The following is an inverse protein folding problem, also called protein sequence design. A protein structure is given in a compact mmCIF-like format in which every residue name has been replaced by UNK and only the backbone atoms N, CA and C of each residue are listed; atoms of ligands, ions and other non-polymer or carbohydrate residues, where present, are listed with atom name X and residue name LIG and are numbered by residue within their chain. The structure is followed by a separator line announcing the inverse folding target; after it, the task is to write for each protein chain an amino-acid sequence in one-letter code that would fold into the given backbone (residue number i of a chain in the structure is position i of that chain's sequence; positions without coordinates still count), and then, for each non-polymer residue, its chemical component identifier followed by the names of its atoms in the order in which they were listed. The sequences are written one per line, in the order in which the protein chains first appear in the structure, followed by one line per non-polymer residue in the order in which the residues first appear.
data_IF_847218315526
#
_entry.id   IF_847218315526
#
_cell.length_a   1.000
_cell.length_b   1.000
_cell.length_c   1.000
_cell.angle_alpha   90.00
_cell.angle_beta   90.00
_cell.angle_gamma   90.00
#
_symmetry.space_group_name_H-M   'P 1'
#
loop_
_entity.id
_entity.type
_entity.pdbx_description
1 polymer ?
#
# COMPACT_ATOMS: atom_id res chain seq x y z
N UNK A 1 -46.14 -3.09 -3.45
CA UNK A 1 -45.38 -2.37 -2.98
C UNK A 1 -44.77 -2.99 -3.85
N UNK A 2 -43.53 -2.90 -4.95
CA UNK A 2 -42.83 -3.34 -5.24
C UNK A 2 -41.07 -2.86 -4.81
N UNK A 3 -40.86 -4.16 -4.10
CA UNK A 3 -39.06 -4.38 -3.63
C UNK A 3 -38.03 -4.08 -4.42
N UNK A 4 -37.85 -2.83 -4.91
CA UNK A 4 -36.79 -2.47 -5.50
C UNK A 4 -35.55 -3.51 -5.39
N UNK A 5 -35.11 -4.21 -5.75
CA UNK A 5 -33.81 -4.80 -5.74
C UNK A 5 -32.22 -3.90 -5.48
N UNK A 6 -31.63 -4.53 -4.06
CA UNK A 6 -30.93 -3.70 -3.35
C UNK A 6 -29.31 -3.26 -4.00
N UNK A 7 -29.44 -4.18 -5.28
CA UNK A 7 -28.13 -4.70 -5.69
C UNK A 7 -27.91 -4.34 -7.32
N UNK A 8 -28.77 -2.88 -7.81
CA UNK A 8 -28.40 -2.11 -9.16
C UNK A 8 -27.14 -1.01 -8.96
N UNK A 9 -25.96 -1.88 -8.79
CA UNK A 9 -24.79 -0.67 -9.62
C UNK A 9 -25.04 0.17 -10.70
N UNK A 10 -24.85 1.05 -10.40
CA UNK A 10 -25.30 2.04 -11.87
C UNK A 10 -25.00 1.75 -12.67
N UNK A 11 -25.36 1.84 -14.26
CA UNK A 11 -24.84 1.08 -15.32
C UNK A 11 -23.59 1.69 -15.86
N UNK A 12 -23.17 2.81 -14.82
CA UNK A 12 -21.57 3.19 -15.68
C UNK A 12 -20.67 3.37 -14.20
N UNK A 13 -20.35 2.34 -13.88
CA UNK A 13 -18.50 2.40 -12.93
C UNK A 13 -17.75 3.20 -14.12
N UNK A 14 -17.65 4.42 -14.54
CA UNK A 14 -16.38 4.78 -15.44
C UNK A 14 -15.62 4.79 -15.31
N UNK A 15 -14.58 3.36 -15.97
CA UNK A 15 -13.18 3.83 -15.77
C UNK A 15 -12.60 4.88 -15.97
N UNK A 16 -13.00 5.97 -16.42
CA UNK A 16 -12.21 7.16 -16.32
C UNK A 16 -11.77 7.54 -15.44
N UNK A 17 -12.39 7.75 -14.10
CA UNK A 17 -12.88 8.15 -12.78
C UNK A 17 -11.14 7.35 -12.37
N UNK A 18 -11.00 6.13 -12.18
CA UNK A 18 -10.35 5.00 -11.82
C UNK A 18 -8.61 5.37 -12.64
N UNK A 19 -8.84 5.84 -13.73
CA UNK A 19 -7.51 6.05 -14.23
C UNK A 19 -7.28 7.46 -13.82
N UNK A 20 -7.79 8.25 -14.34
CA UNK A 20 -7.65 9.89 -13.49
C UNK A 20 -7.00 10.10 -12.02
N UNK A 21 -7.66 9.17 -11.00
CA UNK A 21 -7.43 9.19 -9.74
C UNK A 21 -6.02 8.61 -9.61
N UNK A 22 -5.50 7.18 -10.56
CA UNK A 22 -4.22 6.79 -10.35
C UNK A 22 -3.06 7.53 -11.23
N UNK A 23 -3.42 8.54 -12.59
CA UNK A 23 -2.67 9.59 -12.93
C UNK A 23 -2.52 10.44 -11.64
N UNK A 24 -3.39 11.06 -11.22
CA UNK A 24 -3.02 12.10 -10.04
C UNK A 24 -2.18 11.48 -9.20
N UNK A 25 -2.39 10.40 -8.01
CA UNK A 25 -1.44 9.43 -7.52
C UNK A 25 -0.18 9.29 -7.63
N UNK A 26 0.20 9.03 -9.17
CA UNK A 26 1.33 9.14 -9.88
C UNK A 26 2.27 10.44 -10.19
N UNK A 27 1.11 11.22 -10.33
CA UNK A 27 1.72 13.04 -10.43
C UNK A 27 2.00 13.24 -8.95
N UNK A 28 1.44 12.68 -7.85
CA UNK A 28 1.79 13.16 -6.48
C UNK A 28 2.87 12.87 -5.93
N UNK A 29 3.38 11.70 -6.34
CA UNK A 29 4.57 10.43 -5.96
C UNK A 29 5.39 10.96 -6.77
N UNK A 30 5.44 11.14 -7.65
CA UNK A 30 7.04 12.09 -8.68
C UNK A 30 6.71 13.42 -8.19
N UNK A 31 6.61 14.00 -7.74
CA UNK A 31 6.21 15.21 -7.42
C UNK A 31 6.66 15.58 -5.69
N UNK A 32 6.40 15.24 -4.94
CA UNK A 32 6.82 14.82 -3.73
C UNK A 32 8.04 14.21 -3.37
N UNK A 33 8.50 13.20 -4.48
CA UNK A 33 9.97 12.84 -4.29
C UNK A 33 10.51 13.75 -5.12
N UNK A 34 10.75 14.29 -6.07
CA UNK A 34 11.45 15.48 -6.35
C UNK A 34 11.45 16.76 -5.64
N UNK A 35 10.40 16.88 -4.62
CA UNK A 35 10.48 18.06 -3.61
C UNK A 35 11.36 17.54 -2.49
N UNK A 36 11.23 16.12 -2.35
CA UNK A 36 12.00 15.27 -0.72
C UNK A 36 13.73 15.64 -1.48
N UNK A 37 13.94 15.15 -2.56
CA UNK A 37 15.07 15.57 -3.38
C UNK A 37 15.46 16.87 -3.30
N UNK A 38 14.69 18.11 -3.59
CA UNK A 38 15.09 19.36 -3.76
C UNK A 38 15.17 19.94 -2.30
N UNK A 39 14.62 19.45 -1.10
CA UNK A 39 14.48 19.60 -0.08
C UNK A 39 15.97 19.24 0.74
N UNK A 40 17.02 18.28 0.19
CA UNK A 40 17.52 17.03 0.66
C UNK A 40 18.85 17.53 -0.08
N UNK A 41 18.84 18.80 -1.35
CA UNK A 41 19.87 19.43 -2.05
C UNK A 41 20.30 20.60 -1.10
N UNK A 42 18.88 21.50 -1.02
CA UNK A 42 19.17 22.47 -0.31
C UNK A 42 19.68 22.31 0.88
N UNK A 43 19.85 21.43 1.98
CA UNK A 43 20.53 21.06 3.24
C UNK A 43 21.90 21.05 2.76
N UNK A 44 22.19 20.44 1.83
CA UNK A 44 23.95 19.87 1.18
C UNK A 44 24.58 21.28 1.01
N UNK A 45 23.60 22.25 0.42
CA UNK A 45 24.17 23.54 -0.17
C UNK A 45 24.54 24.55 1.28
N UNK A 46 23.45 24.16 1.94
CA UNK A 46 23.54 24.94 3.28
C UNK A 46 25.14 24.48 4.14
N UNK A 47 25.09 22.97 4.20
CA UNK A 47 26.23 22.55 4.72
C UNK A 47 27.30 22.85 4.45
N UNK A 48 27.71 23.39 3.35
CA UNK A 48 29.22 23.81 2.92
C UNK A 48 29.83 22.58 2.48
N UNK A 49 29.03 21.73 2.10
CA UNK A 49 29.94 20.48 1.68
C UNK A 49 29.87 20.03 -0.04
N UNK A 50 29.59 20.86 -0.85
CA UNK A 50 29.43 21.11 -2.33
C UNK A 50 29.66 22.36 -2.45
N UNK A 51 30.31 22.87 -3.95
CA UNK A 51 30.77 23.78 -4.66
C UNK A 51 29.86 24.41 -5.94
N UNK A 52 28.75 23.78 -6.02
CA UNK A 52 27.96 24.06 -7.33
C UNK A 52 26.68 23.73 -7.62
N UNK A 53 25.61 24.09 -7.97
CA UNK A 53 24.59 23.91 -8.23
C UNK A 53 24.28 22.23 -9.07
N UNK A 54 24.85 22.74 -9.94
CA UNK A 54 24.88 21.74 -10.91
C UNK A 54 25.80 20.15 -10.41
N UNK A 55 26.57 20.24 -9.56
CA UNK A 55 27.27 19.27 -9.08
C UNK A 55 26.34 18.81 -7.87
N UNK A 56 25.64 19.53 -7.37
CA UNK A 56 24.22 18.66 -6.31
C UNK A 56 23.81 18.09 -6.76
N UNK A 57 22.95 18.60 -7.96
CA UNK A 57 21.93 18.23 -8.90
C UNK A 57 22.15 16.81 -9.40
N UNK A 58 23.17 16.24 -10.01
CA UNK A 58 23.88 15.62 -10.49
C UNK A 58 23.75 14.49 -9.43
N UNK A 59 24.63 14.68 -8.67
CA UNK A 59 25.21 13.48 -7.13
C UNK A 59 23.45 13.01 -6.67
N UNK A 60 22.56 13.83 -6.59
CA UNK A 60 21.44 13.45 -5.51
C UNK A 60 20.76 12.86 -6.85
N UNK A 61 20.76 12.95 -8.30
CA UNK A 61 20.30 12.57 -9.01
C UNK A 61 20.32 10.97 -9.17
N UNK A 62 21.61 10.73 -8.74
CA UNK A 62 22.58 9.65 -8.86
C UNK A 62 22.56 8.50 -7.41
N UNK A 63 21.87 9.41 -6.26
CA UNK A 63 22.12 8.53 -5.42
C UNK A 63 20.68 8.43 -5.00
N UNK A 64 19.33 9.06 -6.12
CA UNK A 64 17.94 8.41 -5.79
C UNK A 64 17.74 7.53 -6.43
N UNK A 65 18.72 7.54 -8.24
CA UNK A 65 18.13 6.17 -8.87
C UNK A 65 19.36 4.78 -8.62
N UNK A 66 20.18 5.55 -7.32
CA UNK A 66 20.99 3.86 -6.86
C UNK A 66 20.47 3.46 -5.72
N UNK A 67 19.49 4.35 -4.94
CA UNK A 67 18.24 3.79 -3.97
C UNK A 67 17.04 2.92 -4.58
N UNK A 68 16.77 3.77 -5.73
CA UNK A 68 15.77 2.95 -6.78
C UNK A 68 15.94 1.88 -7.20
N UNK A 69 17.57 1.37 -7.46
CA UNK A 69 18.49 0.01 -8.09
C UNK A 69 18.28 -0.61 -6.91
N UNK A 70 18.55 -0.09 -5.87
CA UNK A 70 18.85 -1.24 -4.56
C UNK A 70 17.41 -1.67 -3.87
N UNK A 71 16.54 -0.97 -4.04
CA UNK A 71 15.57 -1.42 -3.77
C UNK A 71 14.84 -2.80 -4.79
N UNK A 72 15.16 -1.91 -6.38
CA UNK A 72 14.46 -3.03 -7.31
C UNK A 72 15.25 -4.03 -7.07
N UNK A 73 17.05 -4.06 -6.52
CA UNK A 73 17.84 -5.76 -6.66
C UNK A 73 17.53 -6.63 -5.24
N UNK A 74 17.06 -5.86 -4.07
CA UNK A 74 17.09 -6.43 -2.87
C UNK A 74 15.74 -7.09 -2.92
N UNK A 75 14.66 -7.06 -3.70
CA UNK A 75 12.90 -7.19 -4.11
C UNK A 75 13.52 -8.06 -4.90
N UNK A 76 14.00 -7.94 -6.13
CA UNK A 76 14.26 -8.62 -7.24
C UNK A 76 14.89 -10.09 -6.76
N UNK A 77 16.06 -10.37 -5.76
CA UNK A 77 16.68 -11.28 -6.24
C UNK A 77 16.82 -12.15 -4.69
N UNK A 78 16.65 -11.13 -3.46
CA UNK A 78 17.13 -11.13 -2.07
C UNK A 78 16.47 -10.87 -0.68
N UNK A 79 14.88 -11.23 -1.21
CA UNK A 79 13.99 -10.86 -0.20
C UNK A 79 14.25 -10.80 1.48
N UNK A 80 14.51 -12.44 1.21
CA UNK A 80 14.46 -13.15 2.81
C UNK A 80 15.64 -12.88 2.90
N UNK A 81 16.92 -12.61 2.46
CA UNK A 81 18.22 -12.49 2.87
C UNK A 81 18.95 -11.05 3.38
N UNK A 82 18.33 -10.06 2.34
CA UNK A 82 18.68 -8.91 1.91
C UNK A 82 17.96 -7.76 2.93
N UNK A 83 16.52 -8.20 2.92
CA UNK A 83 15.29 -6.32 3.16
C UNK A 83 16.14 -5.89 4.91
N UNK A 84 17.05 -6.86 5.32
CA UNK A 84 17.64 -5.80 6.65
C UNK A 84 18.68 -4.63 6.26
N UNK A 85 19.22 -4.77 4.81
CA UNK A 85 19.96 -3.64 4.16
C UNK A 85 19.65 -2.67 3.65
N UNK A 86 17.93 -2.79 3.77
CA UNK A 86 17.33 -1.51 3.30
C UNK A 86 16.63 -0.88 4.55
N UNK A 87 17.24 0.44 4.74
CA UNK A 87 16.66 1.66 6.11
C UNK A 87 15.34 1.90 5.65
N UNK A 88 14.60 1.32 5.84
CA UNK A 88 13.19 2.00 5.88
C UNK A 88 13.14 3.08 6.69
N UNK A 89 13.86 3.24 8.07
CA UNK A 89 13.99 4.89 8.57
C UNK A 89 14.67 6.31 7.35
N UNK A 90 15.13 5.63 6.23
CA UNK A 90 15.47 6.65 5.66
C UNK A 90 14.53 6.88 4.58
N UNK A 91 14.12 8.64 4.44
CA UNK A 91 12.95 8.99 3.86
C UNK A 91 13.62 8.88 2.16
N UNK A 92 14.74 8.70 2.21
CA UNK A 92 14.92 8.79 0.44
C UNK A 92 14.99 7.08 -0.09
N UNK A 93 15.25 6.24 0.72
CA UNK A 93 14.92 4.97 0.54
C UNK A 93 13.58 4.52 0.35
N UNK A 94 12.65 5.05 1.91
CA UNK A 94 11.02 4.87 1.55
C UNK A 94 10.65 5.76 0.43
N UNK A 95 11.11 6.92 -0.01
CA UNK A 95 10.65 7.50 -1.37
C UNK A 95 10.95 6.77 -2.83
N UNK A 96 12.33 5.89 -2.68
CA UNK A 96 12.60 5.09 -3.86
C UNK A 96 11.68 3.60 -4.45
N UNK A 97 11.46 3.33 -2.91
CA UNK A 97 10.05 2.06 -2.69
C UNK A 97 9.00 2.17 -3.48
N UNK A 98 8.58 3.32 -2.99
CA UNK A 98 6.95 4.03 -3.37
C UNK A 98 6.88 4.50 -4.71
N UNK A 99 7.98 4.85 -5.50
CA UNK A 99 8.49 5.08 -6.59
C UNK A 99 8.09 4.16 -7.47
N UNK A 100 9.13 2.92 -6.77
CA UNK A 100 9.49 2.00 -7.83
C UNK A 100 7.90 0.78 -7.68
N UNK A 101 7.37 0.66 -6.82
CA UNK A 101 6.58 -0.72 -6.38
C UNK A 101 5.08 -0.12 -5.99
N UNK A 102 4.86 1.48 -5.37
CA UNK A 102 3.21 1.82 -4.62
C UNK A 102 2.48 1.60 -6.04
N UNK A 103 2.22 2.29 -7.16
CA UNK A 103 1.57 2.23 -8.36
C UNK A 103 1.29 0.72 -9.11
N UNK A 104 2.41 -0.15 -8.51
CA UNK A 104 1.58 -1.66 -8.47
C UNK A 104 1.09 -1.90 -7.74
N UNK A 105 1.16 -1.85 -6.12
CA UNK A 105 0.40 -2.20 -5.58
C UNK A 105 -0.64 -1.61 -5.20
N UNK A 106 -1.21 -0.11 -5.72
CA UNK A 106 -2.46 0.25 -5.51
C UNK A 106 -3.45 -0.53 -6.97
N UNK A 107 -2.54 -1.01 -8.03
CA UNK A 107 -2.92 -2.04 -9.10
C UNK A 107 -3.54 -3.14 -8.89
N UNK A 108 -2.60 -3.46 -7.92
CA UNK A 108 -3.09 -5.09 -7.31
C UNK A 108 -4.07 -5.04 -6.71
N UNK A 109 -4.63 -4.18 -5.72
CA UNK A 109 -5.80 -4.25 -4.85
C UNK A 109 -6.65 -3.52 -5.71
N UNK A 110 -6.78 -2.72 -6.84
CA UNK A 110 -7.59 -2.35 -7.50
C UNK A 110 -8.09 -3.04 -7.70
N UNK A 111 -7.33 -3.87 -8.74
CA UNK A 111 -7.69 -5.04 -9.81
C UNK A 111 -8.65 -6.23 -8.85
N UNK A 112 -7.89 -6.67 -7.62
CA UNK A 112 -8.17 -7.73 -7.13
C UNK A 112 -9.45 -7.33 -6.14
N UNK A 113 -10.08 -6.47 -6.17
CA UNK A 113 -11.66 -6.17 -5.40
C UNK A 113 -12.27 -5.70 -6.52
N UNK A 114 -12.13 -5.24 -7.62
CA UNK A 114 -12.74 -5.44 -8.85
C UNK A 114 -13.29 -6.53 -9.44
N UNK A 115 -12.24 -8.08 -9.42
CA UNK A 115 -12.34 -8.94 -9.71
C UNK A 115 -13.20 -9.55 -8.80
N UNK A 116 -13.19 -9.35 -7.38
CA UNK A 116 -13.86 -9.57 -6.30
C UNK A 116 -15.43 -9.30 -6.36
N UNK A 117 -15.63 -8.41 -6.71
CA UNK A 117 -16.95 -7.76 -6.98
C UNK A 117 -17.53 -8.99 -7.88
N UNK A 118 -16.88 -8.64 -9.08
CA UNK A 118 -17.60 -9.06 -10.64
C UNK A 118 -17.52 -10.68 -10.15
N UNK A 119 -17.10 -11.11 -9.55
CA UNK A 119 -16.90 -12.68 -9.55
C UNK A 119 -17.85 -13.04 -7.88
N UNK A 120 -18.58 -11.93 -7.69
CA UNK A 120 -19.39 -11.94 -6.43
C UNK A 120 -18.66 -12.66 -5.11
N UNK A 121 -17.69 -12.77 -4.86
CA UNK A 121 -16.64 -13.18 -3.66
C UNK A 121 -16.96 -12.09 -2.76
N UNK A 122 -16.97 -10.63 -2.84
CA UNK A 122 -17.32 -9.70 -2.37
C UNK A 122 -19.01 -9.23 -2.45
N UNK A 123 -19.48 -8.20 -1.13
CA UNK A 123 -20.53 -7.55 -1.71
C UNK A 123 -20.34 -6.58 -1.15
N UNK A 124 -20.64 -5.73 -2.07
CA UNK A 124 -20.03 -3.83 -1.01
C UNK A 124 -21.98 -3.33 -0.42
N UNK A 125 -21.43 -2.44 0.80
CA UNK A 125 -22.38 -1.81 0.89
C UNK A 125 -22.07 -0.22 1.04
N UNK A 126 -22.72 0.26 0.29
CA UNK A 126 -22.82 1.81 0.04
C UNK A 126 -23.50 2.66 1.23
N UNK A 127 -23.84 2.36 2.00
CA UNK A 127 -24.01 2.79 3.48
C UNK A 127 -23.43 2.47 4.48
N UNK A 128 -22.26 1.31 4.42
CA UNK A 128 -21.48 0.79 5.45
C UNK A 128 -20.39 2.03 5.84
N UNK A 129 -19.62 1.96 6.58
CA UNK A 129 -18.76 2.54 6.87
C UNK A 129 -17.45 1.30 6.99
N UNK A 130 -16.19 1.30 6.06
CA UNK A 130 -15.37 -0.19 6.14
C UNK A 130 -14.32 0.69 7.60
N UNK A 131 -14.01 -0.34 8.30
CA UNK A 131 -12.92 -0.38 8.97
C UNK A 131 -11.51 -1.51 7.99
N UNK A 132 -10.64 -0.30 8.40
CA UNK A 132 -9.40 -1.65 7.28
C UNK A 132 -7.83 -1.82 8.25
N UNK A 133 -7.47 -2.93 8.12
CA UNK A 133 -6.48 -3.30 8.90
C UNK A 133 -5.30 -3.53 7.56
N UNK A 134 -4.44 -2.89 7.15
CA UNK A 134 -3.06 -2.96 6.02
C UNK A 134 -1.88 -3.72 6.92
N UNK A 135 -1.68 -5.22 6.87
CA UNK A 135 -0.56 -5.91 7.94
C UNK A 135 0.23 -5.93 6.81
N UNK A 136 1.82 -5.33 7.29
CA UNK A 136 2.99 -4.77 6.35
C UNK A 136 2.63 -3.92 5.12
N UNK A 137 1.84 -2.74 5.72
CA UNK A 137 1.15 -1.83 4.70
C UNK A 137 2.15 -0.62 4.36
N UNK A 138 3.06 -0.53 4.87
CA UNK A 138 4.42 0.13 4.45
C UNK A 138 3.84 1.63 4.20
N UNK A 139 4.15 2.23 3.41
CA UNK A 139 3.41 3.65 2.81
C UNK A 139 2.20 3.95 2.12
N UNK A 140 1.49 2.79 2.91
CA UNK A 140 -0.20 2.88 2.90
C UNK A 140 -0.50 2.47 1.60
N UNK A 141 0.22 1.62 0.23
CA UNK A 141 -0.33 1.60 -1.02
C UNK A 141 -1.34 1.05 -1.16
N UNK A 142 -1.88 -0.19 -0.03
CA UNK A 142 -3.09 -1.13 -0.09
C UNK A 142 -4.33 -0.18 -0.20
N UNK A 143 -4.56 1.05 0.93
CA UNK A 143 -5.38 1.89 0.93
C UNK A 143 -5.79 2.98 -0.12
N UNK A 144 -4.62 3.48 -0.46
CA UNK A 144 -5.03 4.09 -1.76
C UNK A 144 -5.60 3.38 -3.39
N UNK A 145 -5.05 1.76 -3.44
CA UNK A 145 -6.02 0.94 -4.14
C UNK A 145 -7.09 0.64 -3.58
N UNK A 146 -7.48 0.35 -2.20
CA UNK A 146 -9.08 0.16 -1.79
C UNK A 146 -9.33 1.59 -2.22
N UNK A 147 -9.24 2.71 -1.77
CA UNK A 147 -9.75 4.06 -1.69
C UNK A 147 -10.46 4.07 -3.63
N UNK A 148 -9.56 4.08 -4.79
CA UNK A 148 -9.80 4.14 -5.87
C UNK A 148 -10.80 3.01 -6.45
N UNK A 149 -10.80 1.58 -6.39
CA UNK A 149 -11.82 1.05 -6.12
C UNK A 149 -13.47 1.75 -5.47
N UNK A 150 -13.51 1.83 -4.40
CA UNK A 150 -14.69 2.67 -3.66
C UNK A 150 -15.29 3.60 -4.47
N UNK A 151 -14.14 4.70 -4.78
CA UNK A 151 -14.62 6.02 -5.68
C UNK A 151 -14.96 5.04 -6.95
N UNK A 152 -14.75 4.30 -7.43
CA UNK A 152 -14.97 3.46 -8.70
C UNK A 152 -16.59 3.57 -8.74
N UNK A 153 -16.84 2.69 -7.86
CA UNK A 153 -18.62 2.24 -7.10
C UNK A 153 -19.29 3.43 -6.74
N UNK A 154 -18.84 4.78 -6.25
CA UNK A 154 -19.28 6.07 -5.80
C UNK A 154 -19.34 6.55 -4.42
N UNK A 155 -18.25 5.52 -4.15
CA UNK A 155 -18.37 6.16 -2.63
C UNK A 155 -16.70 6.60 -2.18
N UNK A 156 -17.02 8.09 -1.44
CA UNK A 156 -15.48 8.89 -1.31
C UNK A 156 -14.82 8.88 -0.18
N UNK A 157 -16.04 8.66 0.73
CA UNK A 157 -15.52 8.57 2.17
C UNK A 157 -15.63 6.94 2.80
N UNK A 158 -15.05 6.27 2.12
CA UNK A 158 -15.84 4.33 2.51
C UNK A 158 -15.10 4.38 3.75
N UNK A 159 -13.70 4.91 4.31
CA UNK A 159 -13.47 4.63 5.79
C UNK A 159 -13.47 5.24 6.84
N UNK A 160 -14.09 4.71 8.18
CA UNK A 160 -14.57 5.23 9.79
C UNK A 160 -13.25 4.71 10.47
N UNK A 161 -12.13 3.77 9.94
CA UNK A 161 -10.93 3.16 10.55
C UNK A 161 -9.86 2.97 9.67
N UNK A 162 -8.86 3.13 9.76
CA UNK A 162 -7.78 2.52 9.12
C UNK A 162 -6.29 2.20 9.68
N UNK A 163 -6.33 1.18 9.91
CA UNK A 163 -4.97 0.72 11.24
C UNK A 163 -4.11 -0.24 9.84
N UNK A 164 -2.40 0.56 10.22
CA UNK A 164 -1.44 -0.08 9.49
C UNK A 164 -0.54 -0.55 10.52
N UNK A 165 0.15 -2.32 9.88
CA UNK A 165 0.87 -2.95 11.10
C UNK A 165 1.66 -3.18 10.31
N UNK A 166 3.11 -2.39 10.64
CA UNK A 166 3.87 -2.22 10.08
C UNK A 166 5.14 -2.76 11.02
N UNK A 167 6.44 -3.34 10.98
CA UNK A 167 7.72 -3.25 11.19
C UNK A 167 8.15 -1.62 11.43
N UNK A 168 8.12 -1.49 10.33
CA UNK A 168 8.58 0.13 10.47
C UNK A 168 7.45 1.12 10.74
N UNK A 169 7.55 2.13 11.31
CA UNK A 169 6.15 2.66 11.83
C UNK A 169 6.91 4.43 11.34
N UNK A 170 8.65 4.21 10.63
CA UNK A 170 8.51 5.84 10.17
C UNK A 170 7.94 6.14 8.60
N UNK A 171 7.69 5.15 7.98
CA UNK A 171 6.38 5.29 7.03
C UNK A 171 5.45 6.17 7.36
N UNK A 172 4.94 6.36 8.51
CA UNK A 172 3.85 7.05 9.15
C UNK A 172 4.30 9.05 8.75
N UNK A 173 5.49 9.14 8.69
CA UNK A 173 6.10 10.65 8.15
C UNK A 173 5.64 10.76 6.73
N UNK A 174 6.06 9.62 5.83
CA UNK A 174 6.38 9.55 4.64
C UNK A 174 4.86 9.43 3.92
N UNK A 175 3.74 8.82 4.84
CA UNK A 175 1.99 8.90 4.42
C UNK A 175 1.71 10.22 4.96
N UNK A 176 2.29 10.92 6.06
CA UNK A 176 1.58 12.16 6.17
C UNK A 176 2.14 13.17 4.94
N UNK A 177 3.20 13.30 4.47
CA UNK A 177 3.64 13.71 3.67
C UNK A 177 3.28 13.68 1.93
N UNK A 178 2.36 12.55 1.76
CA UNK A 178 1.85 12.02 0.58
C UNK A 178 0.48 12.62 0.67
N UNK A 179 -0.17 12.73 1.88
CA UNK A 179 -1.78 12.66 1.37
C UNK A 179 -1.92 13.95 1.97
N UNK A 180 -0.92 14.98 2.43
CA UNK A 180 -1.38 16.10 2.41
C UNK A 180 -1.38 16.59 1.25
N UNK A 181 -0.67 15.77 0.00
CA UNK A 181 -0.82 16.39 -1.82
C UNK A 181 -1.95 15.60 -2.12
N UNK A 182 -2.04 14.94 -2.07
CA UNK A 182 -3.12 14.25 -2.59
C UNK A 182 -4.83 15.46 -2.63
N UNK A 183 -5.34 15.12 -3.67
CA UNK A 183 -6.54 15.60 -4.10
C UNK A 183 -7.57 15.67 -2.50
N UNK A 184 -8.21 16.86 -2.32
CA UNK A 184 -8.85 17.34 -0.88
C UNK A 184 -9.63 15.79 -0.50
N UNK A 185 -10.31 15.52 -1.49
CA UNK A 185 -11.49 14.38 -0.95
C UNK A 185 -10.92 13.34 -0.85
N UNK A 186 -9.78 12.74 -1.41
CA UNK A 186 -8.74 11.60 -1.65
C UNK A 186 -8.21 11.40 0.13
N UNK A 187 -7.73 12.96 0.44
CA UNK A 187 -6.93 13.24 1.48
C UNK A 187 -7.68 13.02 2.82
N UNK A 188 -9.05 13.76 2.95
CA UNK A 188 -9.71 13.77 3.95
C UNK A 188 -10.05 12.05 3.88
N UNK A 189 -10.38 11.34 2.82
CA UNK A 189 -10.85 9.91 3.06
C UNK A 189 -9.81 8.65 3.73
N UNK A 190 -8.34 9.52 4.31
CA UNK A 190 -7.47 8.80 4.30
C UNK A 190 -6.66 9.38 6.37
N UNK A 191 -7.75 10.11 6.25
CA UNK A 191 -7.03 10.88 7.82
C UNK A 191 -7.57 10.03 9.07
N UNK A 192 -7.77 9.16 8.67
CA UNK A 192 -7.81 8.11 10.24
C UNK A 192 -6.41 6.88 9.96
N UNK A 193 -5.64 7.19 9.91
CA UNK A 193 -4.64 6.30 9.68
C UNK A 193 -3.90 6.25 10.51
N UNK A 194 -4.01 5.20 11.61
CA UNK A 194 -2.85 4.84 12.49
C UNK A 194 -2.35 3.95 12.54
N UNK A 195 -0.33 4.33 12.85
CA UNK A 195 0.33 3.04 12.32
C UNK A 195 0.97 2.73 13.70
N UNK A 196 0.83 1.29 13.85
CA UNK A 196 1.00 0.07 15.00
C UNK A 196 2.74 -0.65 14.56
N UNK A 197 3.45 -0.56 15.08
CA UNK A 197 4.62 -1.36 14.78
C UNK A 197 4.13 -2.69 14.82
N UNK A 198 4.42 -3.34 14.34
CA UNK A 198 4.20 -4.88 14.41
C UNK A 198 5.07 -5.80 13.40
N UNK A 199 6.38 -6.32 13.29
CA UNK A 199 7.01 -7.33 13.04
C UNK A 199 6.30 -8.53 12.64
N UNK A 200 4.94 -9.49 11.76
CA UNK A 200 4.69 -9.87 11.46
C UNK A 200 5.40 -12.00 11.68
N UNK A 201 6.72 -11.65 11.58
CA UNK A 201 7.47 -12.79 11.32
C UNK A 201 8.06 -12.93 13.09
N UNK A 202 8.18 -11.37 13.57
CA UNK A 202 9.29 -11.92 14.73
C UNK A 202 8.06 -11.71 16.16
N UNK A 203 7.25 -10.46 16.07
CA UNK A 203 6.00 -9.94 17.55
C UNK A 203 5.17 -11.17 17.74
N UNK A 204 5.19 -11.55 18.70
CA UNK A 204 3.62 -11.83 19.18
C UNK A 204 2.81 -11.11 19.07
N UNK A 205 1.39 -11.34 18.05
CA UNK A 205 0.12 -10.87 18.17
C UNK A 205 -0.37 -10.16 19.46
N UNK A 206 -0.21 -9.12 20.18
CA UNK A 206 -0.81 -8.37 21.47
C UNK A 206 -2.62 -8.57 21.21
N UNK A 207 -2.89 -8.81 22.44
CA UNK A 207 -4.52 -8.58 22.44
C UNK A 207 -4.70 -7.56 21.72
N UNK A 208 -4.64 -6.15 21.63
CA UNK A 208 -4.73 -5.50 21.04
C UNK A 208 -4.72 -5.50 19.64
N UNK A 209 -3.54 -5.53 19.25
CA UNK A 209 -3.58 -6.06 17.38
C UNK A 209 -4.51 -6.73 17.12
N UNK A 210 -4.39 -8.03 17.87
CA UNK A 210 -5.61 -9.19 17.55
C UNK A 210 -6.86 -8.42 17.19
N UNK A 211 -7.62 -7.60 18.43
CA UNK A 211 -8.61 -7.19 18.27
C UNK A 211 -9.14 -5.97 17.58
N UNK A 212 -7.53 -4.89 16.83
CA UNK A 212 -7.63 -4.79 15.37
C UNK A 212 -7.66 -5.76 14.47
N UNK A 213 -7.22 -6.40 14.01
CA UNK A 213 -7.42 -7.28 13.06
C UNK A 213 -9.24 -7.51 13.13
N UNK A 214 -9.54 -8.32 13.89
CA UNK A 214 -10.76 -9.26 14.52
C UNK A 214 -11.84 -7.91 13.90
N UNK A 215 -11.77 -6.54 14.35
CA UNK A 215 -12.87 -5.86 14.18
C UNK A 215 -12.76 -5.23 12.24
N UNK A 216 -12.15 -5.68 11.75
CA UNK A 216 -11.43 -4.97 10.24
C UNK A 216 -12.33 -5.24 9.65
N UNK A 217 -13.48 -4.59 8.46
CA UNK A 217 -13.83 -4.91 7.76
C UNK A 217 -13.12 -5.79 6.48
N UNK A 218 -12.30 -4.76 6.18
CA UNK A 218 -11.00 -5.11 5.38
C UNK A 218 -9.44 -5.58 6.29
N UNK A 219 -9.30 -6.41 5.63
CA UNK A 219 -7.36 -7.09 5.99
C UNK A 219 -7.11 -6.95 4.79
N UNK A 220 -5.65 -6.62 4.84
CA UNK A 220 -4.87 -6.10 3.07
C UNK A 220 -3.89 -6.94 3.83
N UNK A 221 -2.80 -7.67 3.22
CA UNK A 221 -1.17 -8.17 3.36
C UNK A 221 -0.47 -7.98 1.89
N UNK A 222 0.01 -7.60 1.38
CA UNK A 222 0.36 -7.46 -0.16
C UNK A 222 1.66 -7.09 0.16
N UNK A 223 2.43 -7.96 -0.03
CA UNK A 223 3.95 -8.38 -0.62
C UNK A 223 4.32 -8.60 -2.02
N UNK A 224 4.86 -7.32 -2.43
CA UNK A 224 5.57 -7.68 -4.03
C UNK A 224 6.91 -8.92 -3.44
N UNK A 225 6.78 -9.71 -4.06
CA UNK A 225 7.85 -10.94 -4.24
C UNK A 225 7.72 -11.35 -5.42
N UNK A 226 9.02 -10.49 -6.31
CA UNK A 226 9.67 -11.03 -7.69
C UNK A 226 8.99 -12.56 -7.93
N UNK A 227 8.47 -12.60 -9.06
CA UNK A 227 8.21 -13.66 -9.95
C UNK A 227 9.39 -14.96 -10.27
N UNK A 228 10.43 -13.66 -10.20
CA UNK A 228 11.99 -14.15 -11.06
C UNK A 228 12.40 -15.20 -9.46
N UNK A 229 12.47 -14.25 -8.71
CA UNK A 229 12.72 -14.98 -7.24
C UNK A 229 11.58 -16.08 -6.35
N UNK A 230 10.25 -16.11 -6.88
CA UNK A 230 9.50 -17.21 -6.49
C UNK A 230 9.85 -18.57 -7.84
N UNK A 231 10.41 -18.34 -8.59
CA UNK A 231 10.57 -18.95 -9.70
C UNK A 231 12.21 -19.57 -9.83
N UNK A 232 12.83 -18.91 -9.20
CA UNK A 232 14.43 -19.13 -8.77
C UNK A 232 14.71 -20.24 -7.57
N UNK A 233 12.88 -20.20 -6.73
CA UNK A 233 13.48 -20.96 -5.36
C UNK A 233 12.99 -23.14 -6.13
N UNK A 234 14.13 -23.50 -5.62
CA UNK A 234 14.05 -25.14 -6.56
C UNK A 234 13.21 -25.71 -5.58
N UNK A 235 12.10 -25.06 -4.50
CA UNK A 235 10.89 -25.78 -3.88
C UNK A 235 9.33 -25.45 -4.91
N UNK A 236 8.83 -26.79 -5.22
CA UNK A 236 7.46 -26.22 -5.97
C UNK A 236 6.69 -25.60 -4.83
N UNK A 237 6.52 -24.46 -5.05
CA UNK A 237 5.53 -23.93 -4.18
C UNK A 237 4.02 -24.52 -4.66
N UNK A 238 3.13 -24.98 -3.47
CA UNK A 238 1.79 -25.16 -3.84
C UNK A 238 1.06 -23.93 -3.33
N UNK A 239 0.06 -23.08 -4.17
CA UNK A 239 -0.77 -22.31 -4.15
C UNK A 239 -1.33 -23.06 -2.56
N UNK A 240 -2.14 -21.96 -1.70
CA UNK A 240 -3.51 -22.85 -1.41
C UNK A 240 -4.32 -21.75 -1.14
N UNK A 241 -5.25 -21.23 -1.68
CA UNK A 241 -6.65 -20.67 -2.11
C UNK A 241 -6.76 -20.61 0.10
N UNK A 242 -6.18 -19.81 0.84
CA UNK A 242 -6.60 -19.76 2.25
C UNK A 242 -8.38 -19.18 2.40
N UNK A 243 -9.31 -19.84 3.02
CA UNK A 243 -10.48 -20.04 3.40
C UNK A 243 -10.62 -19.46 4.88
N UNK A 244 -10.32 -19.84 5.46
CA UNK A 244 -9.94 -19.31 7.13
C UNK A 244 -8.90 -18.50 7.67
N UNK A 245 -9.10 -18.17 8.75
CA UNK A 245 -8.24 -17.44 9.86
C UNK A 245 -6.79 -18.59 10.02
N UNK A 246 -7.50 -19.43 10.58
CA UNK A 246 -6.65 -20.78 10.99
C UNK A 246 -5.93 -21.02 10.65
N UNK A 247 -5.63 -20.99 8.64
CA UNK A 247 -5.28 -21.46 7.81
C UNK A 247 -3.33 -20.66 7.26
N UNK A 248 -3.44 -19.59 8.13
CA UNK A 248 -2.09 -18.55 8.26
C UNK A 248 -1.20 -18.60 8.32
N UNK A 249 -1.01 -19.80 9.07
CA UNK A 249 0.19 -20.65 9.79
C UNK A 249 1.28 -21.29 8.78
N UNK A 250 1.18 -21.33 7.54
CA UNK A 250 2.10 -22.22 7.02
C UNK A 250 2.01 -21.86 4.93
N UNK A 251 2.41 -20.57 5.32
CA UNK A 251 3.11 -20.51 3.56
C UNK A 251 4.49 -19.11 3.29
N UNK A 252 5.01 -19.92 2.30
CA UNK A 252 6.24 -18.99 2.08
C UNK A 252 5.25 -18.91 0.13
N UNK A 253 5.20 -17.60 0.25
CA UNK A 253 3.98 -17.39 -0.66
C UNK A 253 4.72 -16.32 -2.05
N UNK A 254 4.39 -16.27 -2.74
CA UNK A 254 4.94 -15.49 -3.99
C UNK A 254 3.23 -14.60 -4.40
N UNK A 255 3.26 -13.24 -4.08
CA UNK A 255 1.69 -12.50 -4.73
C UNK A 255 0.46 -13.28 -4.38
N UNK A 256 0.00 -12.94 -2.89
CA UNK A 256 -1.34 -13.69 -2.59
C UNK A 256 -1.81 -11.96 -1.63
N UNK A 257 -3.38 -11.39 -2.32
CA UNK A 257 -3.91 -10.42 -1.24
C UNK A 257 -4.83 -11.24 -0.71
N UNK A 258 -4.64 -11.23 0.53
CA UNK A 258 -5.76 -11.89 1.29
C UNK A 258 -6.56 -10.56 1.15
N UNK A 259 -8.12 -10.95 0.89
CA UNK A 259 -8.94 -10.16 1.69
C UNK A 259 -9.95 -11.28 2.39
N UNK A 260 -10.28 -11.04 3.85
CA UNK A 260 -11.32 -11.38 4.49
C UNK A 260 -12.57 -10.37 5.05
N UNK A 261 -13.70 -10.55 4.74
CA UNK A 261 -14.84 -9.99 4.74
C UNK A 261 -15.13 -10.57 5.90
N UNK A 262 -15.02 -10.19 7.20
CA UNK A 262 -15.33 -10.33 8.62
C UNK A 262 -16.85 -9.83 8.24
N UNK A 263 -17.90 -10.70 8.65
CA UNK A 263 -18.95 -10.55 8.40
C UNK A 263 -19.54 -9.77 10.25
N UNK A 264 -20.26 -8.79 10.08
CA UNK A 264 -19.89 -7.75 11.62
C UNK A 264 -21.44 -9.12 12.80
N UNK A 265 -21.69 -10.13 12.19
CA UNK A 265 -23.64 -10.64 12.07
C UNK A 265 -23.41 -11.89 12.35
N UNK A 266 -22.09 -12.89 12.87
CA UNK A 266 -21.92 -14.34 12.83
C UNK A 266 -21.18 -14.45 14.08
#
# INVERSE_FOLDING_TARGET
MDIQPFWRAPPSVTSRCAKDDLAYILETIVMTFNLCVQTNYQRQLTSGVQTTEEEVAIHLRDFCLKEMFNNSRVYKYNLSLQIDRLDFNNVVTQWGYMYVYMCRHIHLVHHSMTDALRTKSIAVNARAKNSVCAIGGGPGSDLLGLLIFFREIGMFAPFSEINILDRCTAWKESWVSLQSKLPGQMAQALTCAEYHHFDFFNDVLTDNLRKIIQRSTFITFIKAISPVSAWLKDKSIKYTRITSMDELSVIGIPYTVYYSVCNPGQ
#
